data_IF_776935490569
#
_entry.id   IF_776935490569
#
_cell.length_a   1.000
_cell.length_b   1.000
_cell.length_c   1.000
_cell.angle_alpha   90.00
_cell.angle_beta   90.00
_cell.angle_gamma   90.00
#
_symmetry.space_group_name_H-M   'P 1'
#
loop_
_entity.id
_entity.type
_entity.pdbx_description
1 polymer ?
#
# COMPACT_ATOMS: atom_id res chain seq x y z
N UNK A 1 0.38 -1.90 13.12
CA UNK A 1 1.86 -1.05 13.53
C UNK A 1 1.44 0.16 14.66
N UNK A 2 2.17 0.16 15.23
CA UNK A 2 2.01 1.21 16.03
C UNK A 2 3.63 0.72 16.98
N UNK A 3 4.37 1.70 17.88
CA UNK A 3 3.34 3.16 17.47
C UNK A 3 4.53 3.93 16.65
N UNK A 4 3.93 5.10 16.03
CA UNK A 4 4.50 6.34 15.19
C UNK A 4 3.99 7.32 16.03
N UNK A 5 4.90 8.15 15.56
CA UNK A 5 4.73 9.56 16.25
C UNK A 5 4.30 10.38 15.06
N UNK A 6 3.37 11.45 14.96
CA UNK A 6 2.97 12.50 13.99
C UNK A 6 3.37 13.36 14.31
N UNK A 7 3.90 14.77 13.98
CA UNK A 7 4.34 15.70 14.60
C UNK A 7 2.76 16.81 14.78
N UNK A 8 2.01 17.58 15.10
CA UNK A 8 1.81 18.98 15.33
C UNK A 8 1.65 19.30 13.44
N UNK A 9 0.48 19.77 12.88
CA UNK A 9 0.64 20.37 11.73
C UNK A 9 1.28 19.44 10.39
N UNK A 10 1.49 18.26 10.66
CA UNK A 10 2.20 17.28 9.71
C UNK A 10 0.89 16.93 8.68
N UNK A 11 1.28 16.60 6.98
CA UNK A 11 -0.09 16.32 6.47
C UNK A 11 0.39 14.66 5.83
N UNK A 12 -0.25 13.88 6.02
CA UNK A 12 -0.06 12.22 5.57
C UNK A 12 -0.98 12.23 4.12
N UNK A 13 -0.59 11.95 3.05
CA UNK A 13 -0.72 12.01 1.55
C UNK A 13 -1.66 10.31 1.69
N UNK A 14 -3.01 10.66 0.70
CA UNK A 14 -4.06 9.48 1.59
C UNK A 14 -3.37 8.47 0.44
N UNK A 15 -3.23 6.85 1.31
CA UNK A 15 -2.84 5.80 0.69
C UNK A 15 -1.26 5.51 1.52
N UNK A 16 -0.85 6.39 2.00
CA UNK A 16 0.94 6.13 2.67
C UNK A 16 0.19 5.11 3.61
N UNK A 17 1.29 4.79 3.94
CA UNK A 17 1.65 3.50 5.08
C UNK A 17 2.66 4.40 5.96
N UNK A 18 1.91 4.63 6.80
CA UNK A 18 3.07 5.68 7.79
C UNK A 18 4.21 4.28 8.51
N UNK A 19 5.45 4.49 8.46
CA UNK A 19 5.99 3.47 9.23
C UNK A 19 7.45 3.63 10.10
N UNK A 20 7.50 5.01 10.13
CA UNK A 20 8.32 5.75 10.55
C UNK A 20 8.03 7.02 11.50
N UNK A 21 8.76 7.83 12.53
CA UNK A 21 7.91 9.16 12.99
C UNK A 21 8.83 10.62 11.77
N UNK A 22 6.93 11.44 11.37
CA UNK A 22 6.98 12.50 10.87
C UNK A 22 6.98 13.35 11.54
N UNK A 23 7.94 14.06 11.63
CA UNK A 23 7.73 15.77 11.96
C UNK A 23 6.81 16.88 11.68
N UNK A 24 6.80 17.27 12.76
CA UNK A 24 5.70 18.58 12.77
C UNK A 24 6.29 19.78 11.48
N UNK A 25 4.58 19.82 10.96
CA UNK A 25 4.39 20.55 9.70
C UNK A 25 5.42 19.68 8.18
N UNK A 26 5.35 18.28 8.26
CA UNK A 26 6.33 18.01 7.07
C UNK A 26 4.90 16.69 6.96
N UNK A 27 5.35 17.33 5.33
CA UNK A 27 4.68 16.41 4.67
C UNK A 27 5.03 14.82 4.11
N UNK A 28 4.14 13.81 4.67
CA UNK A 28 4.62 12.64 4.80
C UNK A 28 3.83 12.15 3.11
N UNK A 29 4.96 11.40 2.10
CA UNK A 29 4.05 11.03 0.81
C UNK A 29 4.85 9.55 0.80
N UNK A 30 4.37 8.57 0.68
CA UNK A 30 5.01 7.43 0.59
C UNK A 30 4.42 6.50 -0.82
N UNK A 31 5.21 7.13 -2.03
CA UNK A 31 5.04 6.55 -3.51
C UNK A 31 5.84 5.22 -3.95
N UNK A 32 5.66 4.12 -3.86
CA UNK A 32 6.38 2.95 -4.37
C UNK A 32 6.38 3.30 -6.02
N UNK A 33 7.83 2.88 -6.56
CA UNK A 33 7.15 2.96 -7.88
C UNK A 33 5.86 2.14 -8.52
N UNK A 34 5.61 2.80 -9.45
CA UNK A 34 4.70 2.30 -10.00
C UNK A 34 4.55 0.73 -11.33
N UNK A 35 4.84 -0.17 -10.81
CA UNK A 35 5.00 -1.60 -11.19
C UNK A 35 3.78 -2.11 -12.17
N UNK A 36 3.55 -2.33 -12.73
CA UNK A 36 2.71 -3.01 -14.03
C UNK A 36 3.32 -4.05 -14.35
N UNK A 37 2.43 -5.20 -13.98
CA UNK A 37 2.58 -6.57 -14.30
C UNK A 37 1.40 -7.05 -15.47
N UNK A 38 1.74 -6.91 -16.69
CA UNK A 38 1.01 -7.14 -17.80
C UNK A 38 0.02 -8.52 -17.89
N UNK A 39 -0.70 -8.77 -17.63
CA UNK A 39 -1.30 -10.45 -17.67
C UNK A 39 -1.02 -11.20 -16.32
N UNK A 40 -1.24 -10.59 -15.44
CA UNK A 40 -0.71 -11.07 -14.12
C UNK A 40 -2.49 -11.42 -13.71
N UNK A 41 -3.18 -10.49 -13.97
CA UNK A 41 -4.90 -10.45 -13.82
C UNK A 41 -5.10 -11.84 -14.27
N UNK A 42 -5.57 -12.24 -15.54
CA UNK A 42 -5.71 -12.67 -15.91
C UNK A 42 -5.00 -14.49 -15.55
N UNK A 43 -3.90 -14.51 -15.06
CA UNK A 43 -3.67 -15.74 -14.54
C UNK A 43 -3.65 -15.85 -13.29
N UNK A 44 -4.07 -14.86 -12.43
CA UNK A 44 -4.66 -15.20 -11.18
C UNK A 44 -6.30 -15.49 -11.11
N UNK A 45 -7.03 -15.13 -12.36
CA UNK A 45 -8.70 -15.73 -12.18
C UNK A 45 -8.47 -16.88 -12.62
N UNK A 46 -7.66 -17.07 -13.18
CA UNK A 46 -7.42 -18.97 -13.67
C UNK A 46 -7.08 -19.57 -12.74
N UNK A 47 -6.22 -19.39 -11.66
CA UNK A 47 -5.63 -20.50 -11.18
C UNK A 47 -6.45 -20.07 -10.02
N UNK A 48 -7.54 -19.27 -9.14
CA UNK A 48 -8.21 -19.20 -8.49
C UNK A 48 -9.40 -19.25 -8.61
N UNK A 49 -9.92 -19.52 -9.95
CA UNK A 49 -11.44 -20.26 -10.45
C UNK A 49 -11.20 -21.71 -10.33
N UNK A 50 -9.46 -22.33 -11.23
CA UNK A 50 -9.40 -23.54 -10.55
C UNK A 50 -9.24 -24.39 -9.25
N UNK A 51 -9.00 -23.14 -8.40
CA UNK A 51 -9.25 -23.80 -7.10
C UNK A 51 -10.39 -23.63 -6.29
N UNK A 52 -11.33 -23.04 -7.02
CA UNK A 52 -12.82 -23.23 -6.48
C UNK A 52 -13.45 -23.71 -7.12
N UNK A 53 -13.09 -24.63 -8.25
CA UNK A 53 -13.83 -25.75 -9.12
C UNK A 53 -13.20 -26.80 -8.19
N UNK A 54 -12.23 -27.16 -7.89
CA UNK A 54 -11.99 -28.23 -7.40
C UNK A 54 -11.93 -28.53 -5.91
N UNK A 55 -13.00 -27.37 -5.29
CA UNK A 55 -13.42 -27.30 -4.03
C UNK A 55 -15.05 -28.12 -4.05
#
# INVERSE_FOLDING_TARGET
>A
MAPVTIGDGAIVAAGSVVTKPVEADALCLVRPEQIGKAGWAARFRERMTAKKAGK
#
